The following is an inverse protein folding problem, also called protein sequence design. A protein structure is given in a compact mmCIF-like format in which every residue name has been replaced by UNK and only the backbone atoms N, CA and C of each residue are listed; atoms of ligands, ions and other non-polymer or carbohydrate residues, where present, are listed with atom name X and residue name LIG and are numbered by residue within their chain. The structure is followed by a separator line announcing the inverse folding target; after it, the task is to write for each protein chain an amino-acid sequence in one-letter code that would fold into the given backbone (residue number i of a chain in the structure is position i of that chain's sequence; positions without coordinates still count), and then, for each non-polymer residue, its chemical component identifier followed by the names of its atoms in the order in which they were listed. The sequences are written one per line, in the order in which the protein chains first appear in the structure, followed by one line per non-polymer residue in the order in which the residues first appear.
data_IF_195832668057
#
_entry.id   IF_195832668057
#
_cell.length_a   1.000
_cell.length_b   1.000
_cell.length_c   1.000
_cell.angle_alpha   90.00
_cell.angle_beta   90.00
_cell.angle_gamma   90.00
#
_symmetry.space_group_name_H-M   'P 1'
#
loop_
_entity.id
_entity.type
_entity.pdbx_description
1 polymer ?
#
# COMPACT_ATOMS: atom_id res chain seq x y z
N UNK A 1 29.16 -4.24 -18.97
CA UNK A 1 28.33 -4.97 -18.30
C UNK A 1 28.12 -4.41 -17.06
N UNK A 2 27.15 -4.10 -17.40
CA UNK A 2 26.71 -3.07 -16.24
C UNK A 2 25.91 -3.50 -14.92
N UNK A 3 27.51 -3.54 -13.85
CA UNK A 3 27.25 -4.14 -12.73
C UNK A 3 26.13 -3.63 -11.78
N UNK A 4 24.87 -4.64 -11.89
CA UNK A 4 23.35 -4.15 -10.87
C UNK A 4 24.01 -3.79 -9.61
N UNK A 5 23.52 -2.58 -9.22
CA UNK A 5 23.55 -2.02 -7.99
C UNK A 5 23.05 -3.11 -7.41
N UNK A 6 23.48 -4.11 -6.10
CA UNK A 6 22.89 -4.55 -5.02
C UNK A 6 21.96 -3.90 -4.05
N UNK A 7 21.57 -3.02 -4.38
CA UNK A 7 20.84 -1.82 -3.91
C UNK A 7 19.98 -1.11 -4.35
N UNK A 8 18.53 -0.69 -4.07
CA UNK A 8 17.66 -0.05 -4.55
C UNK A 8 18.19 1.25 -4.66
N UNK A 9 17.56 2.39 -5.70
CA UNK A 9 17.78 3.85 -5.53
C UNK A 9 17.20 4.41 -4.65
N UNK A 10 17.77 5.76 -4.64
CA UNK A 10 17.16 6.23 -2.97
C UNK A 10 15.56 6.82 -3.05
N UNK A 11 15.27 6.94 -4.24
CA UNK A 11 13.80 7.14 -4.49
C UNK A 11 13.13 6.27 -4.23
N UNK A 12 13.11 4.88 -4.68
CA UNK A 12 12.74 3.66 -4.41
C UNK A 12 12.68 3.29 -2.33
N UNK A 13 13.68 3.82 -1.86
CA UNK A 13 13.70 3.64 -0.85
C UNK A 13 13.17 4.20 0.29
N UNK A 14 12.94 5.76 -0.35
CA UNK A 14 12.13 6.91 0.37
C UNK A 14 10.72 6.43 0.02
N UNK A 15 10.19 6.38 -1.02
CA UNK A 15 9.17 6.17 -0.74
C UNK A 15 8.76 4.69 -0.58
N UNK A 16 9.11 3.85 -0.57
CA UNK A 16 8.92 2.31 0.22
C UNK A 16 8.73 2.74 1.66
N UNK A 17 9.45 3.24 2.31
CA UNK A 17 9.51 3.31 3.97
C UNK A 17 8.39 4.38 4.07
N UNK A 18 8.19 5.79 3.28
CA UNK A 18 7.25 6.50 3.45
C UNK A 18 6.07 5.74 3.57
N UNK A 19 6.14 4.81 2.04
CA UNK A 19 4.55 4.10 2.07
C UNK A 19 3.96 3.46 3.24
N UNK A 20 5.39 2.14 3.81
CA UNK A 20 5.38 1.41 4.77
C UNK A 20 4.73 1.95 5.84
N UNK A 21 4.98 2.66 6.22
CA UNK A 21 4.63 3.89 7.56
C UNK A 21 3.34 4.49 7.65
N UNK A 22 2.95 5.43 6.48
CA UNK A 22 1.37 5.48 5.96
C UNK A 22 0.82 4.19 5.79
N UNK A 23 1.08 3.60 5.22
CA UNK A 23 -0.13 2.36 5.16
C UNK A 23 -0.40 1.23 6.79
N UNK A 24 0.83 1.42 7.32
CA UNK A 24 0.70 0.96 8.59
C UNK A 24 -0.36 1.83 9.33
N UNK A 25 -0.27 2.82 9.59
CA UNK A 25 -0.69 3.99 10.35
C UNK A 25 -2.13 3.95 9.79
N UNK A 26 -2.43 3.86 8.57
CA UNK A 26 -4.07 3.33 7.59
C UNK A 26 -4.36 2.37 7.86
N UNK A 27 -4.03 1.29 8.87
CA UNK A 27 -4.50 -0.10 9.07
C UNK A 27 -5.11 0.21 10.61
N UNK A 28 -4.35 1.06 11.43
CA UNK A 28 -4.51 1.47 12.61
C UNK A 28 -5.86 2.45 12.83
N UNK A 29 -5.82 3.27 11.47
CA UNK A 29 -6.99 4.30 11.81
C UNK A 29 -7.86 3.29 11.29
N UNK A 30 -7.97 2.70 10.48
CA UNK A 30 -9.45 1.74 10.10
C UNK A 30 -9.93 0.52 11.00
N UNK A 31 -8.95 0.25 11.16
CA UNK A 31 -9.52 -0.74 13.06
C UNK A 31 -10.06 0.25 14.07
N UNK A 32 -9.42 1.45 14.36
CA UNK A 32 -10.02 2.25 15.37
C UNK A 32 -11.53 2.45 14.80
N UNK A 33 -11.40 3.07 13.71
CA UNK A 33 -12.48 3.76 13.03
C UNK A 33 -13.95 2.90 13.44
N UNK A 34 -13.75 1.44 13.25
CA UNK A 34 -14.08 0.42 13.07
C UNK A 34 -14.98 0.08 14.78
N UNK A 35 -13.77 -0.07 15.64
CA UNK A 35 -13.85 -0.18 17.02
C UNK A 35 -14.51 0.76 17.89
N UNK A 36 -14.42 2.32 17.30
CA UNK A 36 -14.54 3.16 18.66
C UNK A 36 -15.51 4.73 17.68
N UNK A 37 -16.78 4.07 17.92
CA UNK A 37 -18.02 5.12 17.05
C UNK A 37 -17.46 6.55 17.81
N UNK A 38 -17.03 6.93 19.11
CA UNK A 38 -16.59 8.45 19.81
C UNK A 38 -15.59 8.84 18.62
N UNK A 39 -14.65 8.15 18.12
CA UNK A 39 -13.42 8.57 17.65
C UNK A 39 -13.22 8.63 16.12
N UNK A 40 -14.71 7.86 15.49
CA UNK A 40 -14.83 7.77 14.26
C UNK A 40 -14.91 8.84 13.19
N UNK A 41 -15.55 10.31 13.73
CA UNK A 41 -15.25 11.20 13.02
C UNK A 41 -14.31 11.66 12.47
N UNK A 42 -13.55 12.06 13.36
CA UNK A 42 -11.61 12.40 13.71
C UNK A 42 -11.28 11.80 12.96
N UNK A 43 -11.26 10.03 12.64
CA UNK A 43 -10.55 8.78 11.66
C UNK A 43 -11.34 9.28 10.25
N UNK A 44 -12.34 9.41 10.00
CA UNK A 44 -12.62 9.79 8.66
C UNK A 44 -12.30 10.83 8.43
N UNK A 45 -11.85 11.65 8.71
CA UNK A 45 -11.39 13.09 8.34
C UNK A 45 -9.96 13.13 8.11
N UNK A 46 -9.26 11.78 8.86
CA UNK A 46 -7.93 11.62 8.50
C UNK A 46 -7.32 10.76 7.09
N UNK A 47 -8.66 9.54 7.35
CA UNK A 47 -8.41 8.55 6.61
C UNK A 47 -8.71 8.86 5.17
N UNK A 48 -9.59 9.70 5.21
CA UNK A 48 -9.83 9.99 3.47
C UNK A 48 -8.78 10.58 2.63
N UNK A 49 -8.14 11.92 3.11
CA UNK A 49 -6.90 12.70 2.40
C UNK A 49 -5.58 11.65 2.37
N UNK A 50 -5.49 10.61 3.75
CA UNK A 50 -4.59 10.25 4.05
C UNK A 50 -4.49 9.00 2.56
N UNK A 51 -5.65 8.10 2.71
CA UNK A 51 -5.65 7.26 1.70
C UNK A 51 -5.65 7.49 0.10
N UNK A 52 -5.82 8.83 -0.49
CA UNK A 52 -5.66 9.75 -1.89
C UNK A 52 -4.08 9.86 -1.70
N UNK A 53 -3.37 10.24 -0.49
CA UNK A 53 -1.63 10.51 -0.67
C UNK A 53 -0.97 8.99 -0.92
N UNK A 54 -1.86 7.88 -0.29
CA UNK A 54 -1.03 6.90 -0.21
C UNK A 54 -1.17 6.24 -1.83
N UNK A 55 -2.42 6.64 -2.59
CA UNK A 55 -2.72 6.05 -3.91
C UNK A 55 -1.87 7.23 -4.71
N UNK A 56 -1.39 8.33 -4.60
CA UNK A 56 -0.38 9.09 -5.18
C UNK A 56 1.05 8.61 -4.71
N UNK A 57 1.16 8.04 -3.92
CA UNK A 57 2.60 7.79 -3.78
C UNK A 57 2.54 6.40 -4.16
N UNK A 58 1.52 5.68 -4.36
CA UNK A 58 1.75 4.09 -5.52
C UNK A 58 2.17 4.26 -6.42
N UNK A 59 1.45 5.46 -7.55
CA UNK A 59 1.67 5.79 -8.59
C UNK A 59 3.04 6.29 -8.70
N UNK A 60 3.56 6.78 -7.75
CA UNK A 60 4.83 7.20 -7.95
C UNK A 60 5.93 6.37 -8.03
N UNK A 61 5.70 4.97 -7.03
CA UNK A 61 6.34 3.82 -6.80
C UNK A 61 6.56 2.90 -7.98
N UNK A 62 5.35 2.93 -8.28
CA UNK A 62 5.21 2.06 -9.60
C UNK A 62 6.06 2.83 -10.85
N UNK A 63 5.79 3.99 -11.08
CA UNK A 63 6.56 4.42 -11.84
C UNK A 63 8.26 4.68 -11.82
N UNK A 64 8.73 4.61 -10.64
CA UNK A 64 10.52 4.60 -10.69
C UNK A 64 10.24 3.24 -11.10
N UNK A 65 9.71 2.26 -10.66
CA UNK A 65 9.97 0.74 -10.27
C UNK A 65 9.67 0.02 -12.07
N UNK A 66 9.20 1.01 -12.94
CA UNK A 66 9.32 0.37 -14.20
C UNK A 66 10.30 1.37 -14.98
N UNK A 67 11.02 2.14 -14.13
CA UNK A 67 12.01 2.95 -15.18
C UNK A 67 13.28 2.36 -14.29
N UNK A 68 13.27 1.83 -13.32
CA UNK A 68 14.43 1.41 -12.40
C UNK A 68 14.71 -0.46 -12.39
N UNK A 69 15.22 -0.86 -12.84
CA UNK A 69 15.66 -2.17 -12.28
C UNK A 69 16.30 -2.69 -10.86
N UNK A 70 14.78 -3.84 -10.18
CA UNK A 70 15.22 -4.11 -8.92
C UNK A 70 16.84 -4.93 -8.98
N UNK A 71 17.03 -4.63 -7.80
CA UNK A 71 18.05 -5.65 -7.28
C UNK A 71 17.83 -7.22 -8.00
N UNK A 72 18.71 -7.86 -8.15
CA UNK A 72 18.46 -9.51 -8.53
C UNK A 72 18.10 -9.97 -7.48
N UNK A 73 17.18 -11.01 -7.00
CA UNK A 73 17.04 -12.07 -5.65
C UNK A 73 18.12 -13.02 -5.56
N UNK A 74 18.82 -13.42 -4.50
CA UNK A 74 20.30 -14.18 -4.43
C UNK A 74 19.75 -15.85 -4.93
N UNK A 75 20.36 -16.24 -5.96
CA UNK A 75 20.64 -17.12 -6.59
C UNK A 75 20.19 -18.36 -6.48
N UNK A 76 20.74 -18.41 -5.09
CA UNK A 76 20.12 -19.81 -4.30
C UNK A 76 18.52 -20.01 -4.31
N UNK A 77 18.18 -19.03 -3.95
CA UNK A 77 16.21 -19.25 -3.50
C UNK A 77 15.34 -20.12 -4.32
N UNK A 78 15.16 -20.66 -3.83
CA UNK A 78 13.95 -22.43 -4.32
C UNK A 78 12.73 -21.18 -5.23
N UNK A 79 12.34 -21.58 -6.49
CA UNK A 79 11.83 -21.11 -7.03
C UNK A 79 10.18 -20.98 -6.75
N UNK A 80 9.84 -21.37 -6.00
CA UNK A 80 8.34 -21.15 -5.21
C UNK A 80 8.92 -19.88 -4.33
N UNK A 81 9.81 -19.57 -3.37
CA UNK A 81 9.91 -18.12 -3.64
C UNK A 81 10.00 -17.45 -4.08
N UNK A 82 10.78 -17.58 -4.85
CA UNK A 82 10.81 -16.50 -5.99
C UNK A 82 9.71 -15.98 -6.19
N UNK A 83 8.66 -16.77 -6.62
CA UNK A 83 7.16 -16.81 -7.26
C UNK A 83 6.73 -15.85 -6.43
N UNK A 84 6.48 -16.41 -5.43
CA UNK A 84 5.48 -15.76 -3.88
C UNK A 84 6.03 -14.41 -3.26
N UNK A 85 7.40 -14.06 -3.49
CA UNK A 85 7.86 -12.78 -3.36
C UNK A 85 7.53 -11.78 -4.85
N UNK A 86 7.24 -12.24 -5.97
CA UNK A 86 6.42 -11.33 -7.06
C UNK A 86 5.24 -11.42 -7.16
N UNK A 87 4.57 -12.72 -6.50
CA UNK A 87 3.14 -12.70 -6.34
C UNK A 87 2.88 -11.42 -5.34
N UNK A 88 3.38 -11.50 -4.11
CA UNK A 88 3.08 -10.76 -3.19
C UNK A 88 3.67 -9.07 -3.21
N UNK A 89 4.33 -8.82 -4.25
CA UNK A 89 4.52 -7.55 -4.86
C UNK A 89 3.49 -7.16 -5.55
N UNK A 90 3.25 -8.03 -6.73
CA UNK A 90 1.97 -7.64 -6.94
C UNK A 90 0.91 -7.11 -6.64
N UNK A 91 0.48 -8.29 -5.45
CA UNK A 91 -0.60 -8.09 -4.96
C UNK A 91 -0.91 -6.72 -3.99
N UNK A 92 0.24 -6.57 -3.49
CA UNK A 92 0.70 -5.34 -2.49
C UNK A 92 0.24 -4.39 -3.87
N UNK A 93 0.55 -3.70 -4.76
CA UNK A 93 0.33 -3.13 -5.60
C UNK A 93 -0.81 -2.91 -6.00
N UNK A 94 -1.73 -3.97 -6.58
CA UNK A 94 -3.01 -4.15 -6.88
C UNK A 94 -3.92 -4.05 -5.53
N UNK A 95 -3.43 -4.17 -4.40
CA UNK A 95 -4.35 -3.57 -3.22
C UNK A 95 -4.25 -2.46 -2.80
N UNK A 96 -3.25 -1.42 -2.77
CA UNK A 96 -2.94 -0.41 -2.73
C UNK A 96 -3.38 0.53 -3.77
N UNK A 97 -3.52 0.35 -4.94
CA UNK A 97 -4.38 1.21 -5.76
C UNK A 97 -5.65 1.18 -5.97
N UNK A 98 -6.29 -0.35 -6.04
CA UNK A 98 -7.39 -0.52 -5.48
C UNK A 98 -8.70 0.31 -4.07
N UNK A 99 -7.54 0.06 -3.19
CA UNK A 99 -8.54 0.97 -2.24
C UNK A 99 -8.49 2.06 -2.00
N UNK A 100 -7.87 3.12 -2.54
CA UNK A 100 -8.60 4.47 -2.58
C UNK A 100 -9.01 4.97 -3.60
N UNK A 101 -9.05 3.97 -4.80
CA UNK A 101 -10.41 4.16 -5.55
C UNK A 101 -11.74 3.69 -5.24
N UNK A 102 -11.73 2.25 -4.82
CA UNK A 102 -12.88 2.05 -4.21
C UNK A 102 -13.32 2.90 -2.71
N UNK A 103 -12.36 3.24 -2.23
CA UNK A 103 -13.39 4.38 -1.35
C UNK A 103 -14.04 5.52 -1.64
N UNK A 104 -13.03 6.05 -2.62
CA UNK A 104 -13.22 7.08 -3.43
C UNK A 104 -14.83 6.91 -4.05
N UNK A 105 -15.22 5.33 -5.02
CA UNK A 105 -16.28 5.34 -5.48
C UNK A 105 -17.00 4.97 -4.72
N UNK A 106 -17.03 4.23 -3.18
CA UNK A 106 -17.86 4.12 -2.37
C UNK A 106 -18.34 5.21 -2.12
N UNK A 107 -17.30 6.55 -1.66
CA UNK A 107 -18.06 7.69 -0.80
C UNK A 107 -18.93 8.73 -2.27
N UNK A 108 -18.49 8.68 -3.29
CA UNK A 108 -19.29 8.74 -4.50
C UNK A 108 -20.91 8.27 -4.13
N UNK A 109 -20.80 6.95 -4.42
CA UNK A 109 -21.86 6.10 -4.58
C UNK A 109 -22.90 6.41 -3.35
N UNK A 110 -22.28 6.73 -2.45
CA UNK A 110 -23.29 7.20 -1.03
C UNK A 110 -23.75 8.91 -0.88
N UNK A 111 -23.28 9.73 -1.99
CA UNK A 111 -23.21 11.18 -1.85
C UNK A 111 -22.32 11.87 -1.05
N UNK A 112 -21.31 11.08 -0.08
CA UNK A 112 -20.75 11.97 0.70
C UNK A 112 -19.84 12.61 0.07
N UNK A 113 -19.74 14.00 0.15
CA UNK A 113 -18.60 14.56 0.03
C UNK A 113 -16.78 13.81 0.26
N UNK A 114 -16.28 14.38 -0.64
CA UNK A 114 -14.65 13.69 -0.11
C UNK A 114 -14.31 15.05 -0.25
N UNK A 115 -13.34 15.47 0.99
CA UNK A 115 -12.76 17.22 1.42
C UNK A 115 -11.46 16.14 1.97
N UNK A 116 -10.23 16.85 1.11
CA UNK A 116 -9.00 16.57 1.18
C UNK A 116 -8.08 17.87 2.48
N UNK A 117 -7.48 17.58 2.43
CA UNK A 117 -6.39 18.83 3.52
C UNK A 117 -6.81 20.09 2.57
N UNK A 118 -6.79 21.46 3.21
CA UNK A 118 -7.17 22.50 2.84
C UNK A 118 -8.64 23.17 1.62
N UNK A 119 -9.17 22.34 2.22
CA UNK A 119 -10.77 22.19 1.55
C UNK A 119 -11.26 21.53 -0.07
N UNK A 120 -9.99 20.98 -0.76
CA UNK A 120 -10.17 20.42 -1.98
C UNK A 120 -10.89 19.56 -2.01
N UNK A 121 -11.95 19.85 -3.05
CA UNK A 121 -13.19 19.07 -3.21
C UNK A 121 -12.73 17.93 -4.56
N UNK A 122 -12.84 16.57 -3.67
CA UNK A 122 -12.84 15.79 -4.89
C UNK A 122 -14.47 15.24 -5.63
N UNK A 123 -14.41 15.84 -7.16
CA UNK A 123 -15.47 15.51 -7.80
C UNK A 123 -15.94 13.71 -7.86
N UNK A 124 -17.15 13.70 -7.69
CA UNK A 124 -18.19 12.24 -7.53
C UNK A 124 -17.77 11.58 -9.00
N UNK A 125 -17.33 10.15 -9.07
CA UNK A 125 -16.60 9.57 -9.88
C UNK A 125 -17.74 7.90 -10.29
N UNK A 126 -18.39 8.34 -9.31
CA UNK A 126 -19.60 7.17 -10.12
C UNK A 126 -21.34 8.16 -9.46
N UNK A 127 -22.06 7.59 -10.34
CA UNK A 127 -23.82 8.15 -9.75
C UNK A 127 -23.68 7.49 -8.08
N UNK A 128 -24.46 8.57 -7.42
CA UNK A 128 -25.41 7.96 -6.18
C UNK A 128 -26.30 6.99 -6.71
N UNK A 129 -25.87 5.69 -5.39
CA UNK A 129 -26.53 4.62 -6.06
C UNK A 129 -26.33 3.35 -4.59
N UNK A 130 -27.66 3.45 -3.44
CA UNK A 130 -27.19 3.21 -2.89
C UNK A 130 -26.92 1.36 -2.31
N UNK A 131 -27.63 1.00 -3.69
CA UNK A 131 -26.93 -0.68 -3.78
C UNK A 131 -25.65 -0.65 -4.09
N UNK A 132 -24.59 0.43 -4.84
CA UNK A 132 -23.57 0.39 -5.30
C UNK A 132 -22.73 0.90 -4.07
N UNK A 133 -23.49 1.29 -3.45
CA UNK A 133 -22.78 1.85 -2.09
C UNK A 133 -22.56 0.78 -1.21
N UNK A 134 -23.39 -0.15 -0.94
CA UNK A 134 -22.91 -1.49 -0.09
C UNK A 134 -22.31 -1.99 -0.72
N UNK A 135 -22.15 -2.59 -2.03
CA UNK A 135 -21.78 -3.37 -2.48
C UNK A 135 -19.60 -2.83 -2.26
N UNK A 136 -19.50 -1.67 -2.64
CA UNK A 136 -18.42 -1.10 -2.76
C UNK A 136 -17.37 -0.89 -1.22
N UNK A 137 -18.63 -0.92 -0.58
CA UNK A 137 -18.22 -0.91 1.55
C UNK A 137 -17.77 -2.43 2.08
N UNK A 138 -18.42 -3.01 1.43
CA UNK A 138 -17.97 -4.28 1.43
C UNK A 138 -16.77 -5.11 0.99
N UNK A 139 -16.64 -4.62 -0.46
CA UNK A 139 -15.60 -4.64 -1.23
C UNK A 139 -14.54 -4.40 -0.37
N UNK A 140 -14.37 -2.88 -0.36
CA UNK A 140 -13.40 -1.92 0.62
C UNK A 140 -13.27 -3.07 1.77
N UNK A 141 -13.97 -3.39 2.81
CA UNK A 141 -13.75 -4.22 4.15
C UNK A 141 -12.94 -5.26 3.83
N UNK A 142 -13.79 -5.98 2.79
CA UNK A 142 -12.99 -7.41 2.18
C UNK A 142 -11.36 -7.08 1.80
N UNK A 143 -11.21 -5.80 1.18
CA UNK A 143 -10.05 -5.80 0.53
C UNK A 143 -8.85 -5.21 1.84
N UNK A 144 -9.46 -4.54 3.00
CA UNK A 144 -8.47 -4.07 4.01
C UNK A 144 -8.36 -5.08 4.88
N UNK A 145 -8.51 -6.20 4.83
CA UNK A 145 -8.48 -7.90 5.54
C UNK A 145 -7.37 -8.39 4.57
N UNK A 146 -7.79 -8.37 3.47
CA UNK A 146 -6.59 -9.17 2.02
C UNK A 146 -5.44 -7.98 2.52
N UNK A 147 -5.81 -6.87 2.32
CA UNK A 147 -4.34 -5.94 2.31
C UNK A 147 -3.30 -6.34 3.72
N UNK A 148 -4.20 -6.41 4.84
CA UNK A 148 -3.61 -6.32 5.95
C UNK A 148 -2.89 -7.61 6.48
N UNK A 149 -3.20 -8.98 5.75
CA UNK A 149 -2.59 -10.12 5.55
C UNK A 149 -1.87 -9.89 4.87
N UNK A 150 -1.76 -9.70 3.65
CA UNK A 150 -0.79 -9.54 2.74
C UNK A 150 0.48 -8.56 2.74
N UNK A 151 0.42 -7.52 3.74
CA UNK A 151 1.28 -6.64 4.66
C UNK A 151 1.68 -7.95 5.37
N UNK A 152 1.49 -8.13 6.43
CA UNK A 152 1.67 -9.32 7.42
C UNK A 152 2.74 -10.31 7.26
N UNK A 153 2.07 -11.00 5.25
CA UNK A 153 3.47 -11.79 5.30
C UNK A 153 4.68 -10.97 4.32
N UNK A 154 4.31 -10.39 4.01
CA UNK A 154 5.00 -9.32 3.17
C UNK A 154 6.59 -9.25 4.80
N UNK A 155 6.19 -8.25 5.46
CA UNK A 155 6.91 -8.19 6.80
C UNK A 155 7.80 -9.15 7.50
N UNK A 156 6.27 -10.53 7.57
CA UNK A 156 7.45 -11.62 7.79
C UNK A 156 8.45 -12.13 7.13
N UNK A 157 8.13 -12.04 5.57
CA UNK A 157 9.46 -12.90 4.83
C UNK A 157 10.77 -11.41 4.99
N UNK A 158 10.29 -10.14 4.58
CA UNK A 158 11.25 -9.87 4.80
C UNK A 158 12.04 -9.69 6.53
N UNK A 159 11.74 -10.08 7.74
CA UNK A 159 12.42 -10.48 8.95
C UNK A 159 12.64 -11.93 8.83
N UNK A 160 11.98 -12.98 7.94
CA UNK A 160 13.15 -13.82 7.08
C UNK A 160 14.34 -14.27 6.69
N UNK A 161 14.30 -13.05 5.75
CA UNK A 161 15.27 -12.65 5.00
C UNK A 161 16.49 -11.66 6.08
N UNK A 162 16.13 -11.22 6.71
CA UNK A 162 17.04 -9.79 8.15
C UNK A 162 17.76 -11.34 8.52
N UNK A 163 16.89 -12.23 9.46
CA UNK A 163 17.24 -12.76 10.49
C UNK A 163 17.67 -14.19 10.61
N UNK A 164 17.37 -14.50 9.86
CA UNK A 164 17.12 -16.15 9.29
C UNK A 164 18.40 -16.80 8.17
N UNK A 165 17.71 -16.04 6.71
CA UNK A 165 18.67 -15.91 5.73
C UNK A 165 19.99 -15.40 5.63
N UNK A 166 20.08 -14.60 6.29
CA UNK A 166 20.92 -13.28 6.49
C UNK A 166 21.66 -12.84 4.87
N UNK A 167 20.60 -12.96 3.87
CA UNK A 167 20.74 -13.03 2.53
C UNK A 167 20.94 -11.53 1.53
N UNK A 168 21.05 -10.48 2.43
CA UNK A 168 20.94 -9.24 1.91
C UNK A 168 19.70 -8.78 1.40
N UNK A 169 19.04 -9.07 1.44
CA UNK A 169 17.32 -8.78 0.51
C UNK A 169 16.90 -7.87 1.69
N UNK A 170 16.69 -7.69 3.03
CA UNK A 170 16.63 -6.68 3.48
C UNK A 170 17.43 -5.17 3.37
N UNK A 171 18.42 -5.79 3.16
CA UNK A 171 19.62 -4.89 3.42
C UNK A 171 19.23 -3.89 2.00
N UNK A 172 19.43 -4.54 1.03
CA UNK A 172 18.93 -3.57 -0.27
C UNK A 172 18.05 -2.89 -0.21
N UNK A 173 16.57 -3.09 0.62
CA UNK A 173 15.78 -1.69 0.48
C UNK A 173 16.14 -1.26 1.97
N UNK A 174 17.14 -1.45 3.06
CA UNK A 174 16.93 -0.87 3.99
C UNK A 174 18.34 0.31 4.11
N UNK A 175 19.37 0.02 3.33
CA UNK A 175 20.56 0.70 3.40
C UNK A 175 20.82 1.61 1.45
N UNK A 176 21.62 2.39 1.91
CA UNK A 176 22.02 2.73 0.45
C UNK A 176 23.82 2.11 0.41
N UNK A 177 24.07 2.42 -0.54
CA UNK A 177 25.60 2.15 -0.81
C UNK A 177 25.89 3.23 0.03
N UNK A 178 26.95 2.51 1.04
CA UNK A 178 28.30 3.04 1.99
C UNK A 178 29.21 3.23 0.64
#
# INVERSE_FOLDING_TARGET
MSTGNGHFNLLARVLHWSMALMIIAMLFVGVTMVASLHLRPMLIDLHRPLGIAIGVLVLLRLYNRLRHRAPPLPADLPVWQVMAAKASHWMLYALMLAMPLIGWAMLSAGGYPIVLWGGLHLPPIVPHTPALYAALRNAHSLLAYVLFATVLMHVGAALFHLWVRRDGVFQAMARGKD
#
